data_IF_242857726673
#
_entry.id   IF_242857726673
#
_cell.length_a   1.000
_cell.length_b   1.000
_cell.length_c   1.000
_cell.angle_alpha   90.00
_cell.angle_beta   90.00
_cell.angle_gamma   90.00
#
_symmetry.space_group_name_H-M   'P 1'
#
loop_
_entity.id
_entity.type
_entity.pdbx_description
1 polymer ?
#
# COMPACT_ATOMS: atom_id res chain seq x y z
N UNK A 1 13.59 -2.25 1.22
CA UNK A 1 13.12 -1.05 1.40
C UNK A 1 12.13 -0.34 0.20
N UNK A 2 10.82 -0.74 0.16
CA UNK A 2 10.28 -0.38 -1.04
C UNK A 2 10.02 0.77 -0.91
N UNK A 3 10.79 1.28 -2.31
CA UNK A 3 10.79 2.91 -2.20
C UNK A 3 9.68 3.04 -3.15
N UNK A 4 9.47 4.40 -3.72
CA UNK A 4 8.44 5.19 -4.38
C UNK A 4 7.91 4.34 -5.58
N UNK A 5 8.94 3.49 -6.64
CA UNK A 5 8.97 2.90 -7.54
C UNK A 5 8.59 1.53 -7.69
N UNK A 6 8.88 0.49 -6.28
CA UNK A 6 8.35 -0.67 -5.89
C UNK A 6 6.92 -0.06 -5.25
N UNK A 7 6.60 0.79 -4.70
CA UNK A 7 5.06 1.37 -4.28
C UNK A 7 4.21 1.05 -5.41
N UNK A 8 4.47 1.81 -6.55
CA UNK A 8 4.06 2.23 -7.71
C UNK A 8 3.65 1.11 -8.66
N UNK A 9 4.32 -0.21 -8.80
CA UNK A 9 4.92 -1.31 -9.08
C UNK A 9 3.92 -2.18 -8.41
N UNK A 10 3.53 -2.12 -7.24
CA UNK A 10 2.68 -3.01 -6.44
C UNK A 10 1.06 -2.41 -6.58
N UNK A 11 1.04 -1.20 -6.70
CA UNK A 11 -0.01 -0.26 -6.82
C UNK A 11 -0.72 -1.04 -8.19
N UNK A 12 0.13 -1.00 -9.44
CA UNK A 12 0.09 -1.54 -10.69
C UNK A 12 -0.47 -2.77 -11.02
N UNK A 13 0.31 -4.15 -9.86
CA UNK A 13 -0.01 -5.06 -9.91
C UNK A 13 -1.14 -5.61 -9.52
N UNK A 14 -1.84 -4.71 -8.18
CA UNK A 14 -2.80 -5.28 -7.46
C UNK A 14 -4.07 -4.59 -8.53
N UNK A 15 -4.13 -3.40 -8.71
CA UNK A 15 -5.24 -2.95 -9.56
C UNK A 15 -6.03 -3.74 -10.11
N UNK A 16 -5.66 -4.63 -11.24
CA UNK A 16 -6.69 -5.20 -12.09
C UNK A 16 -7.36 -6.28 -11.31
N UNK A 17 -6.85 -6.56 -10.02
CA UNK A 17 -7.55 -7.65 -8.74
C UNK A 17 -8.59 -6.67 -8.02
N UNK A 18 -7.89 -5.95 -7.84
CA UNK A 18 -9.07 -5.06 -6.53
C UNK A 18 -9.56 -4.08 -6.93
N UNK A 19 -9.32 -3.22 -8.17
CA UNK A 19 -10.25 -2.22 -8.39
C UNK A 19 -12.07 -2.51 -8.85
N UNK A 20 -12.88 -2.60 -8.75
CA UNK A 20 -13.86 -3.26 -8.69
C UNK A 20 -14.44 -4.35 -7.98
N UNK A 21 -13.62 -4.93 -7.37
CA UNK A 21 -13.44 -6.14 -6.59
C UNK A 21 -14.43 -5.68 -5.24
N UNK A 22 -14.81 -6.62 -4.85
CA UNK A 22 -15.79 -7.11 -3.08
C UNK A 22 -15.11 -7.90 -2.58
N UNK A 23 -14.57 -6.86 -1.54
CA UNK A 23 -13.70 -7.80 -0.23
C UNK A 23 -15.09 -8.79 0.70
N UNK A 24 -14.97 -10.21 -0.20
CA UNK A 24 -16.13 -11.04 0.33
C UNK A 24 -15.66 -11.48 1.93
N UNK A 25 -14.02 -11.63 2.73
CA UNK A 25 -13.65 -11.75 3.65
C UNK A 25 -12.28 -11.06 4.03
N UNK A 26 -11.98 -10.65 4.82
CA UNK A 26 -11.06 -9.95 5.36
C UNK A 26 -10.51 -10.51 6.64
N UNK A 27 -9.52 -11.08 7.05
CA UNK A 27 -8.69 -11.81 8.05
C UNK A 27 -7.58 -11.31 8.31
N UNK A 28 -7.19 -10.77 9.39
CA UNK A 28 -6.04 -10.19 10.26
C UNK A 28 -5.97 -11.45 11.34
N UNK A 29 -4.69 -11.54 10.91
CA UNK A 29 -3.68 -12.81 11.74
C UNK A 29 -3.00 -13.08 13.22
N UNK A 30 -3.57 -11.44 13.57
CA UNK A 30 -2.81 -11.10 14.65
C UNK A 30 -3.46 -9.73 14.67
N UNK A 31 -3.32 -9.28 16.23
CA UNK A 31 -3.91 -7.82 16.12
C UNK A 31 -3.02 -6.70 15.31
N UNK A 32 -2.20 -6.86 15.47
CA UNK A 32 -1.08 -5.62 14.77
C UNK A 32 -0.11 -5.76 14.47
N UNK A 33 0.64 -5.15 13.35
CA UNK A 33 1.84 -4.64 12.85
C UNK A 33 3.00 -3.66 13.56
N UNK A 34 3.68 -3.14 12.73
CA UNK A 34 4.24 -1.82 13.64
C UNK A 34 3.05 -0.86 14.05
N UNK A 35 1.74 -0.99 14.03
CA UNK A 35 0.84 -0.53 15.01
C UNK A 35 -0.49 -1.52 14.97
N UNK A 36 -0.92 -1.62 16.20
CA UNK A 36 -2.54 -2.12 15.95
C UNK A 36 -3.08 -1.89 14.76
N UNK A 37 -3.52 -2.58 14.32
CA UNK A 37 -5.07 -2.43 13.53
C UNK A 37 -6.37 -1.91 13.86
N UNK A 38 -6.72 -0.78 13.12
CA UNK A 38 -8.01 0.12 13.60
C UNK A 38 -8.91 -1.17 14.32
N UNK A 39 -9.87 -0.38 15.44
CA UNK A 39 -10.77 -0.66 15.69
C UNK A 39 -11.69 -1.87 14.89
N UNK A 40 -12.29 -2.90 14.71
CA UNK A 40 -13.39 -3.76 13.82
C UNK A 40 -12.43 -3.78 12.64
N UNK A 41 -11.15 -4.19 12.38
CA UNK A 41 -10.32 -3.84 11.07
C UNK A 41 -11.42 -4.31 9.88
N UNK A 42 -11.30 -5.68 10.27
CA UNK A 42 -11.85 -6.42 9.34
C UNK A 42 -13.26 -6.48 9.01
N UNK A 43 -14.10 -6.08 9.95
CA UNK A 43 -15.43 -6.31 9.93
C UNK A 43 -15.68 -4.74 9.17
N UNK A 44 -15.07 -3.65 9.20
CA UNK A 44 -15.07 -2.52 8.58
C UNK A 44 -14.90 -2.34 7.22
N UNK A 45 -13.88 -3.42 6.79
CA UNK A 45 -13.28 -4.13 5.19
C UNK A 45 -14.38 -4.45 4.39
N UNK A 46 -14.94 -5.88 5.23
CA UNK A 46 -15.34 -6.92 4.87
C UNK A 46 -17.11 -6.22 4.15
N UNK A 47 -17.50 -6.85 3.45
CA UNK A 47 -18.78 -6.50 2.54
C UNK A 47 -18.22 -5.30 1.54
N UNK A 48 -17.25 -4.71 1.52
CA UNK A 48 -17.18 -3.16 0.96
C UNK A 48 -16.51 -3.55 -0.52
N UNK A 49 -16.73 -2.70 -1.38
CA UNK A 49 -16.06 -2.56 -3.10
C UNK A 49 -14.82 -1.85 -3.29
N UNK A 50 -13.87 -2.30 -3.66
CA UNK A 50 -12.71 -1.07 -3.75
C UNK A 50 -12.58 -0.36 -4.97
N UNK A 51 -13.30 1.17 -4.96
CA UNK A 51 -13.40 2.03 -5.96
C UNK A 51 -12.45 2.41 -6.62
N UNK A 52 -11.47 2.59 -5.77
CA UNK A 52 -10.08 2.77 -6.68
C UNK A 52 -8.56 2.56 -6.04
N UNK A 53 -7.33 2.26 -6.22
CA UNK A 53 -5.68 2.04 -5.61
C UNK A 53 -5.42 3.38 -5.91
N UNK A 54 -5.08 4.47 -4.88
CA UNK A 54 -4.03 5.26 -5.07
C UNK A 54 -2.46 4.86 -4.10
N UNK A 55 -1.28 5.90 -4.92
CA UNK A 55 -0.53 5.97 -4.29
C UNK A 55 -0.22 7.51 -4.24
N UNK A 56 0.46 7.40 -2.37
CA UNK A 56 1.05 8.93 -1.77
C UNK A 56 2.17 8.68 -1.37
N UNK A 57 3.00 9.36 -1.91
CA UNK A 57 4.88 8.81 -1.87
C UNK A 57 5.16 7.55 -1.70
N UNK A 58 5.21 6.52 -0.36
CA UNK A 58 5.62 5.13 -0.32
C UNK A 58 4.33 4.75 0.82
N UNK A 59 2.56 5.20 0.28
CA UNK A 59 1.95 4.87 1.16
C UNK A 59 1.13 4.11 -0.33
N UNK A 60 0.35 2.67 -0.21
CA UNK A 60 -0.92 2.48 -0.86
C UNK A 60 -2.22 3.24 -0.29
N UNK A 61 -2.55 3.61 -0.77
CA UNK A 61 -4.62 4.32 -0.61
C UNK A 61 -5.03 3.46 -1.47
N UNK A 62 -6.03 2.84 -0.37
CA UNK A 62 -7.14 1.75 -0.98
C UNK A 62 -8.96 2.31 -0.56
N UNK A 63 -9.18 2.82 -1.23
CA UNK A 63 -10.59 3.52 -1.78
C UNK A 63 -11.81 2.54 -1.83
N UNK A 64 -12.96 2.49 -0.45
CA UNK A 64 -13.84 1.79 -0.62
C UNK A 64 -15.44 2.61 -1.58
N UNK A 65 -15.78 1.72 -1.76
CA UNK A 65 -17.22 2.38 -1.86
C UNK A 65 -17.84 3.16 -1.09
N UNK A 66 -17.96 2.62 0.42
CA UNK A 66 -18.61 2.89 1.35
C UNK A 66 -17.26 2.99 2.73
N UNK A 67 -17.22 4.04 3.65
CA UNK A 67 -16.57 3.44 4.68
C UNK A 67 -15.27 4.33 4.55
N UNK A 68 -14.13 3.78 5.40
CA UNK A 68 -12.81 4.49 5.47
C UNK A 68 -11.73 3.85 3.94
N UNK A 69 -11.06 5.09 3.63
CA UNK A 69 -9.85 4.71 2.80
C UNK A 69 -8.54 4.19 3.98
N UNK A 70 -8.51 2.95 3.44
CA UNK A 70 -7.29 1.87 4.12
C UNK A 70 -5.81 2.65 3.29
N UNK A 71 -5.10 2.99 4.26
CA UNK A 71 -3.63 3.37 3.75
C UNK A 71 -2.98 2.15 4.62
N UNK A 72 -1.81 1.78 3.72
CA UNK A 72 -1.17 0.81 3.72
C UNK A 72 0.54 1.02 3.85
N UNK A 73 1.14 1.02 4.55
CA UNK A 73 2.67 1.52 4.07
C UNK A 73 3.47 -0.38 4.04
N UNK A 74 4.09 -0.43 3.26
CA UNK A 74 5.02 -1.60 3.37
C UNK A 74 6.30 -1.81 4.39
N UNK A 75 6.44 -0.83 4.55
CA UNK A 75 7.66 -0.55 5.41
C UNK A 75 8.60 -1.45 5.00
N UNK A 76 9.87 -2.36 5.40
CA UNK A 76 10.93 -2.57 4.79
C UNK A 76 11.09 -3.63 4.08
N UNK A 77 9.99 -4.85 4.86
CA UNK A 77 10.03 -6.30 4.07
C UNK A 77 8.61 -6.65 3.21
N UNK A 78 7.42 -5.42 3.66
CA UNK A 78 6.11 -5.86 3.20
C UNK A 78 5.91 -6.32 2.07
N UNK A 79 5.43 -7.15 1.50
CA UNK A 79 5.16 -7.32 -0.17
C UNK A 79 3.23 -8.42 0.11
N UNK A 80 2.61 -7.96 -1.26
CA UNK A 80 1.71 -8.27 -1.53
C UNK A 80 1.82 -9.11 -2.54
N UNK A 81 1.15 -10.90 -2.41
CA UNK A 81 0.99 -11.61 -3.26
C UNK A 81 -0.51 -12.12 -3.41
N UNK A 82 -0.85 -12.27 -4.82
CA UNK A 82 -2.30 -12.25 -5.45
C UNK A 82 -2.10 -14.11 -5.66
N UNK A 83 -3.28 -14.51 -5.37
CA UNK A 83 -3.80 -16.04 -5.77
C UNK A 83 -4.77 -16.23 -6.42
N UNK A 84 -4.76 -16.85 -7.56
CA UNK A 84 -5.98 -17.08 -8.00
C UNK A 84 -6.13 -18.67 -8.22
N UNK A 85 -7.12 -18.75 -8.42
CA UNK A 85 -8.05 -20.41 -8.61
C UNK A 85 -7.06 -21.02 -10.14
N UNK A 86 -6.73 -19.98 -10.92
CA UNK A 86 -6.37 -20.63 -11.73
C UNK A 86 -4.22 -20.26 -12.29
N UNK A 87 -4.01 -19.59 -11.08
CA UNK A 87 -2.32 -19.23 -10.95
C UNK A 87 -1.93 -20.33 -10.24
N UNK A 88 -1.49 -21.69 -11.24
CA UNK A 88 -0.01 -22.20 -11.35
C UNK A 88 1.16 -21.52 -12.06
N UNK A 89 0.30 -20.61 -12.70
CA UNK A 89 1.67 -19.73 -14.03
C UNK A 89 1.48 -18.87 -13.54
N UNK A 90 2.62 -18.05 -12.49
CA UNK A 90 3.27 -17.06 -11.96
C UNK A 90 4.16 -16.27 -13.65
N UNK A 91 3.80 -15.15 -14.05
CA UNK A 91 5.35 -14.34 -14.98
C UNK A 91 6.17 -14.35 -14.55
N UNK A 92 7.45 -15.12 -14.04
CA UNK A 92 8.92 -14.98 -13.85
C UNK A 92 9.00 -16.54 -13.43
N UNK A 93 9.92 -16.85 -13.66
CA UNK A 93 10.86 -18.35 -13.24
C UNK A 93 11.62 -16.98 -11.96
N UNK A 94 10.67 -17.18 -10.85
CA UNK A 94 11.57 -16.71 -9.54
C UNK A 94 13.23 -18.13 -9.37
N UNK A 95 14.27 -17.48 -9.40
CA UNK A 95 15.54 -18.75 -9.31
C UNK A 95 15.16 -18.96 -7.77
N UNK A 96 14.77 -18.44 -7.21
CA UNK A 96 14.10 -19.07 -5.66
C UNK A 96 12.35 -19.05 -5.63
N UNK A 97 12.13 -19.79 -4.99
CA UNK A 97 10.84 -20.02 -4.79
C UNK A 97 10.42 -18.93 -3.12
N UNK A 98 8.99 -17.69 -4.36
CA UNK A 98 9.13 -17.07 -3.04
C UNK A 98 9.03 -17.88 -1.56
N UNK A 99 8.99 -17.66 -0.57
CA UNK A 99 9.17 -18.08 0.50
C UNK A 99 7.50 -18.19 0.93
N UNK A 100 7.05 -19.09 0.61
CA UNK A 100 5.87 -19.37 1.42
C UNK A 100 5.45 -19.38 2.41
N UNK A 101 6.38 -18.63 3.55
CA UNK A 101 5.93 -18.78 5.20
C UNK A 101 5.01 -17.81 5.37
N UNK A 102 4.29 -18.85 5.08
CA UNK A 102 2.52 -18.42 6.12
C UNK A 102 2.22 -17.76 7.53
N UNK A 103 3.96 -18.47 7.84
CA UNK A 103 4.13 -17.48 9.19
C UNK A 103 4.03 -15.77 9.46
N UNK A 104 4.16 -15.45 8.10
CA UNK A 104 4.38 -13.80 7.96
C UNK A 104 2.65 -13.35 7.24
N UNK A 105 2.25 -13.76 6.71
CA UNK A 105 1.04 -13.53 5.98
C UNK A 105 0.02 -13.08 7.22
N UNK A 106 -0.34 -11.72 7.33
CA UNK A 106 -0.58 -11.00 8.51
C UNK A 106 -1.87 -10.57 8.03
N UNK A 107 -2.30 -10.12 6.83
CA UNK A 107 -3.70 -10.15 6.40
C UNK A 107 -3.66 -10.33 5.09
N UNK A 108 -4.80 -11.04 4.86
CA UNK A 108 -5.51 -11.88 4.04
C UNK A 108 -6.64 -10.78 3.20
N UNK A 109 -7.08 -10.63 1.81
CA UNK A 109 -8.17 -10.22 1.32
C UNK A 109 -8.90 -10.83 0.51
N UNK A 110 -9.46 -12.08 0.91
CA UNK A 110 -10.79 -12.73 0.16
C UNK A 110 -11.67 -11.66 -0.91
N UNK A 111 -11.38 -11.60 -2.16
CA UNK A 111 -11.75 -10.95 -3.49
C UNK A 111 -12.59 -11.73 -4.22
N UNK A 112 -13.76 -11.10 -4.86
CA UNK A 112 -14.86 -11.46 -6.11
C UNK A 112 -14.68 -10.46 -6.94
N UNK A 113 -14.62 -10.80 -8.23
CA UNK A 113 -14.52 -9.25 -9.31
C UNK A 113 -16.05 -9.19 -9.77
N UNK A 114 -16.14 -8.29 -10.55
CA UNK A 114 -17.50 -7.76 -10.95
C UNK A 114 -17.95 -9.42 -11.75
N UNK A 115 -16.98 -10.00 -12.49
CA UNK A 115 -17.31 -10.75 -13.29
C UNK A 115 -17.63 -12.41 -12.45
N UNK A 116 -17.30 -12.27 -11.28
CA UNK A 116 -17.92 -13.38 -10.39
C UNK A 116 -16.05 -14.05 -10.12
N UNK A 117 -15.20 -13.73 -10.65
CA UNK A 117 -13.56 -14.35 -10.49
C UNK A 117 -13.76 -14.21 -9.10
N UNK A 118 -12.96 -15.18 -8.50
CA UNK A 118 -11.95 -15.23 -7.26
C UNK A 118 -10.85 -14.98 -6.89
N UNK A 119 -10.11 -14.15 -6.31
CA UNK A 119 -8.71 -14.04 -6.03
C UNK A 119 -8.55 -13.76 -4.47
N UNK A 120 -7.47 -13.90 -3.96
CA UNK A 120 -6.91 -13.86 -2.75
C UNK A 120 -6.01 -13.06 -3.07
N UNK A 121 -5.43 -12.08 -1.78
CA UNK A 121 -4.57 -11.15 -2.00
C UNK A 121 -4.19 -11.06 -0.45
N UNK A 122 -2.56 -11.34 -0.13
CA UNK A 122 -2.00 -11.79 0.46
C UNK A 122 -0.93 -10.21 1.34
N UNK A 123 -0.97 -10.04 2.19
CA UNK A 123 -0.12 -9.05 2.67
C UNK A 123 1.16 -9.99 3.72
N UNK A 124 2.28 -10.15 3.63
CA UNK A 124 3.27 -10.54 4.34
C UNK A 124 4.14 -9.84 4.35
N UNK A 125 4.72 -9.29 5.40
CA UNK A 125 5.70 -8.81 6.19
C UNK A 125 6.44 -9.40 7.12
N UNK A 126 7.35 -10.08 6.96
CA UNK A 126 8.77 -10.74 8.03
C UNK A 126 8.94 -9.81 9.24
N UNK A 127 9.34 -8.45 8.99
CA UNK A 127 9.86 -7.62 9.84
C UNK A 127 8.86 -6.75 10.68
N UNK A 128 7.64 -6.88 10.05
CA UNK A 128 6.29 -5.91 10.78
C UNK A 128 6.18 -4.67 11.19
N UNK A 129 7.19 -4.23 10.02
CA UNK A 129 7.44 -2.68 9.86
C UNK A 129 6.05 -2.13 9.06
N UNK A 130 5.52 -2.70 8.03
CA UNK A 130 4.27 -2.45 7.62
C UNK A 130 3.28 -2.14 8.47
N UNK A 131 2.41 -1.25 7.96
CA UNK A 131 1.18 -1.30 8.70
C UNK A 131 -0.08 -0.93 7.90
N UNK A 132 -1.20 -1.07 8.32
CA UNK A 132 -2.39 -0.43 7.66
C UNK A 132 -3.68 0.24 8.57
N UNK A 133 -3.73 1.40 8.44
CA UNK A 133 -4.29 2.91 8.85
C UNK A 133 -5.77 2.78 8.50
N UNK A 134 -6.78 3.48 8.85
CA UNK A 134 -8.19 3.62 8.42
C UNK A 134 -7.80 5.47 7.88
N UNK A 135 -8.23 5.87 7.27
CA UNK A 135 -8.77 7.68 6.92
C UNK A 135 -10.32 7.65 7.00
N UNK A 136 -10.75 8.19 7.89
CA UNK A 136 -12.47 8.23 7.87
C UNK A 136 -12.79 9.62 7.01
N UNK A 137 -12.26 10.16 6.25
CA UNK A 137 -11.90 11.32 5.53
C UNK A 137 -11.22 11.31 4.22
N UNK A 138 -11.07 12.45 3.74
CA UNK A 138 -9.82 12.81 2.97
C UNK A 138 -8.56 12.18 3.10
N UNK A 139 -8.36 11.64 2.68
CA UNK A 139 -6.76 10.63 2.96
C UNK A 139 -5.68 11.71 3.13
N UNK A 140 -5.63 13.39 2.60
CA UNK A 140 -4.69 13.85 2.32
C UNK A 140 -4.66 14.96 4.10
N UNK A 141 -5.47 14.54 4.30
CA UNK A 141 -5.91 15.18 5.87
C UNK A 141 -5.35 14.32 6.95
N UNK A 142 -5.35 12.78 6.46
CA UNK A 142 -4.59 11.56 7.63
C UNK A 142 -2.91 12.27 7.88
N UNK A 143 -2.70 12.22 9.19
CA UNK A 143 -1.74 12.96 10.06
C UNK A 143 -0.50 11.95 9.29
N UNK A 144 -0.19 10.63 8.46
CA UNK A 144 0.89 10.12 7.90
C UNK A 144 1.16 10.84 6.62
N UNK A 145 0.15 11.56 6.08
CA UNK A 145 0.09 11.85 4.27
C UNK A 145 -0.16 13.64 4.38
N UNK A 146 -0.66 14.08 5.54
CA UNK A 146 -0.87 15.60 5.33
C UNK A 146 0.88 16.31 5.27
N UNK A 147 1.51 16.03 5.91
CA UNK A 147 2.78 16.36 5.71
C UNK A 147 3.49 16.38 4.67
N UNK A 148 3.52 15.74 3.70
CA UNK A 148 4.40 14.97 2.85
C UNK A 148 4.66 15.87 1.81
N UNK A 149 5.98 15.98 1.35
CA UNK A 149 6.43 17.13 0.23
C UNK A 149 5.81 16.83 -1.20
N UNK A 150 5.89 17.19 -2.17
CA UNK A 150 5.76 17.05 -3.26
C UNK A 150 6.18 15.95 -4.26
N UNK A 151 5.12 15.34 -5.01
CA UNK A 151 4.86 14.15 -5.54
C UNK A 151 6.40 14.16 -6.26
N UNK A 152 7.23 13.49 -6.49
CA UNK A 152 8.50 13.23 -7.69
C UNK A 152 7.91 12.86 -8.76
N UNK A 153 6.49 12.70 -8.88
CA UNK A 153 6.11 12.14 -10.48
C UNK A 153 5.68 13.17 -11.09
N UNK A 154 5.43 13.50 -12.49
CA UNK A 154 5.20 14.44 -13.65
C UNK A 154 6.06 15.64 -12.79
N UNK A 155 5.62 17.18 -13.72
CA UNK A 155 6.22 17.95 -14.07
C UNK A 155 5.70 19.14 -12.10
N UNK A 156 5.34 19.02 -11.52
CA UNK A 156 5.28 19.49 -10.22
C UNK A 156 6.61 19.37 -9.78
N UNK A 157 7.08 18.74 -9.29
CA UNK A 157 9.10 19.04 -9.13
C UNK A 157 9.79 19.11 -10.45
N UNK A 158 9.94 20.26 -10.39
CA UNK A 158 11.29 20.95 -11.23
C UNK A 158 12.55 21.62 -11.24
N UNK A 159 13.35 22.04 -11.80
CA UNK A 159 14.43 22.32 -11.22
C UNK A 159 14.48 23.72 -10.30
N UNK A 160 13.25 24.58 -10.73
CA UNK A 160 13.13 26.01 -10.14
C UNK A 160 12.15 25.61 -8.36
N UNK A 161 11.46 24.58 -8.56
CA UNK A 161 10.97 24.20 -7.20
C UNK A 161 11.91 23.45 -6.79
N UNK A 162 12.89 22.57 -6.85
CA UNK A 162 13.91 21.73 -5.96
C UNK A 162 14.80 22.95 -5.55
N UNK A 163 15.48 24.21 -6.37
CA UNK A 163 16.19 25.57 -6.14
C UNK A 163 15.59 25.90 -4.98
N UNK A 164 14.31 25.83 -4.92
CA UNK A 164 13.48 26.56 -4.04
C UNK A 164 13.35 26.24 -2.35
N UNK A 165 13.09 24.54 -2.56
CA UNK A 165 13.11 23.76 -1.35
C UNK A 165 14.65 23.92 -0.88
N UNK A 166 15.62 24.15 -1.62
CA UNK A 166 16.85 23.90 -0.86
C UNK A 166 17.59 25.20 -0.53
N UNK A 167 16.96 26.05 -0.64
CA UNK A 167 18.10 27.59 -0.90
C UNK A 167 18.84 27.78 0.53
N UNK A 168 17.70 27.57 1.95
CA UNK A 168 18.29 27.69 2.92
C UNK A 168 18.61 27.00 3.40
N UNK A 169 18.81 25.66 3.07
CA UNK A 169 18.84 24.63 4.48
C UNK A 169 20.88 24.45 4.43
N UNK A 170 20.84 24.16 5.72
CA UNK A 170 22.39 23.88 5.92
C UNK A 170 22.29 21.93 6.17
N UNK A 171 21.31 21.72 5.81
CA UNK A 171 21.72 19.66 5.79
C UNK A 171 22.28 19.63 4.82
N UNK A 172 23.02 18.08 4.62
CA UNK A 172 23.36 17.95 3.63
C UNK A 172 22.36 17.29 2.66
N UNK A 173 22.73 17.54 1.35
CA UNK A 173 22.07 17.23 0.31
C UNK A 173 21.09 15.84 0.33
N UNK A 174 22.05 14.74 0.99
CA UNK A 174 21.37 13.41 0.93
C UNK A 174 20.04 13.79 2.01
N UNK A 175 20.43 14.43 3.10
CA UNK A 175 19.09 14.41 4.38
C UNK A 175 18.12 15.44 3.45
N UNK A 176 18.35 16.07 2.81
CA UNK A 176 17.15 16.81 2.55
C UNK A 176 16.61 15.95 1.59
N UNK A 177 17.09 15.51 0.54
CA UNK A 177 16.42 14.12 -0.41
C UNK A 177 15.36 13.33 0.40
N UNK A 178 16.26 12.77 1.54
CA UNK A 178 15.56 11.79 2.50
C UNK A 178 14.50 12.30 3.06
N UNK A 179 14.30 13.57 3.09
CA UNK A 179 13.16 14.43 3.91
C UNK A 179 11.88 13.83 3.21
N UNK A 180 11.12 12.94 3.75
CA UNK A 180 9.87 13.14 3.09
C UNK A 180 8.61 14.15 3.44
N UNK A 181 8.98 15.28 3.59
CA UNK A 181 8.16 16.57 4.22
C UNK A 181 8.58 17.84 2.63
N UNK A 182 9.81 17.08 1.92
CA UNK A 182 10.34 18.19 0.91
C UNK A 182 9.61 17.79 -0.28
N UNK A 183 9.49 15.97 -0.79
CA UNK A 183 9.49 15.27 -1.81
C UNK A 183 9.29 14.04 -1.67
#
# INVERSE_FOLDING_TARGET
MPELPEVETVRRGLQPVLEGARLVHVEARRPDLRFPFPERFAKRLTGRTVTALGRRAKYLTMHMDEGPVLICHLGMSGSFRIETADADDVPGAFHHERSKSAAHDHVVFDVVSAKGERARVVFNDPRRFGFMLFAEGAPDTHPMLAGLGVEPTGNALDGAMLASLLKDRRSPLKAALLDQRLI
#
